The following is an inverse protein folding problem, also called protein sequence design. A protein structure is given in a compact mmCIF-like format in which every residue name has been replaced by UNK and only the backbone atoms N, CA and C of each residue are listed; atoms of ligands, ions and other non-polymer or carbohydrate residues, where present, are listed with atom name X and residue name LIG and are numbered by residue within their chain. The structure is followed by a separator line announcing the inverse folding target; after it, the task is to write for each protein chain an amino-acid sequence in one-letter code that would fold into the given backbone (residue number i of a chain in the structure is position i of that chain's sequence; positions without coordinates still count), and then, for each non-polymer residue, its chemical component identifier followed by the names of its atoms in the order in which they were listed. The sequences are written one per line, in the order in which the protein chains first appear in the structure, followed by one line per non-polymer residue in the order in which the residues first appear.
data_IF_607388729361
#
_entry.id   IF_607388729361
#
_cell.length_a   1.000
_cell.length_b   1.000
_cell.length_c   1.000
_cell.angle_alpha   90.00
_cell.angle_beta   90.00
_cell.angle_gamma   90.00
#
_symmetry.space_group_name_H-M   'P 1'
#
loop_
_entity.id
_entity.type
_entity.pdbx_description
1 polymer ?
#
# COMPACT_ATOMS: atom_id res chain seq x y z
N UNK A 1 -1.64 13.76 -17.43
CA UNK A 1 -2.36 14.83 -16.76
C UNK A 1 -2.35 16.07 -17.12
N UNK A 2 -3.52 17.14 -16.53
CA UNK A 2 -3.03 18.46 -16.65
C UNK A 2 -2.28 18.87 -15.22
N UNK A 3 -1.89 19.77 -14.82
CA UNK A 3 -1.63 20.58 -13.72
C UNK A 3 -2.58 20.68 -12.58
N UNK A 4 -3.73 19.60 -12.85
CA UNK A 4 -4.70 20.49 -11.93
C UNK A 4 -5.03 18.66 -11.63
N UNK A 5 -4.97 17.76 -11.99
CA UNK A 5 -5.10 16.76 -11.45
C UNK A 5 -4.62 16.11 -10.60
N UNK A 6 -5.30 16.47 -9.05
CA UNK A 6 -4.71 15.97 -8.05
C UNK A 6 -4.75 14.18 -7.74
N UNK A 7 -4.14 14.02 -7.43
CA UNK A 7 -3.65 12.51 -6.54
C UNK A 7 -4.49 12.25 -5.28
N UNK A 8 -5.87 11.13 -6.09
CA UNK A 8 -6.79 11.09 -5.19
C UNK A 8 -6.27 10.33 -3.75
N UNK A 9 -6.62 10.21 -2.59
CA UNK A 9 -6.58 9.64 -1.31
C UNK A 9 -7.51 8.51 -1.39
N UNK A 10 -7.31 7.36 -1.28
CA UNK A 10 -7.98 6.39 -1.05
C UNK A 10 -8.33 5.83 0.32
N UNK A 11 -9.42 5.80 0.89
CA UNK A 11 -9.99 5.61 2.88
C UNK A 11 -10.88 4.22 2.43
N UNK A 12 -10.83 3.20 1.78
CA UNK A 12 -11.37 1.95 1.82
C UNK A 12 -11.13 0.77 3.03
N UNK A 13 -12.18 0.37 3.55
CA UNK A 13 -11.75 -0.68 4.71
C UNK A 13 -10.84 -1.95 4.01
N UNK A 14 -10.30 -1.98 2.80
CA UNK A 14 -9.34 -3.20 3.03
C UNK A 14 -8.40 -2.94 1.95
N UNK A 15 -7.73 -1.18 2.00
CA UNK A 15 -6.42 -0.98 1.77
C UNK A 15 -5.74 -1.50 2.73
N UNK A 16 -4.55 -2.19 2.30
CA UNK A 16 -3.54 -2.70 2.74
C UNK A 16 -2.62 -2.55 3.83
N UNK A 17 -2.17 -1.00 3.32
CA UNK A 17 -2.09 -0.11 4.23
C UNK A 17 -2.64 1.10 4.49
N UNK A 18 -3.49 0.89 4.72
CA UNK A 18 -4.63 1.58 5.26
C UNK A 18 -4.63 3.05 4.53
N UNK A 19 -5.58 4.12 4.76
CA UNK A 19 -5.90 5.07 4.10
C UNK A 19 -4.47 5.93 3.82
N UNK A 20 -4.61 6.20 1.86
CA UNK A 20 -3.50 6.74 1.38
C UNK A 20 -3.45 6.83 0.00
N UNK A 21 -2.61 7.76 -0.33
CA UNK A 21 -2.01 7.75 -1.71
C UNK A 21 -0.81 6.49 -2.63
N UNK A 22 -1.62 5.95 -3.09
CA UNK A 22 -0.72 4.28 -3.52
C UNK A 22 0.73 4.69 -4.35
N UNK A 23 1.48 4.38 -4.59
CA UNK A 23 2.69 4.00 -5.31
C UNK A 23 3.38 2.83 -5.12
N UNK A 24 4.05 2.03 -6.39
CA UNK A 24 4.90 1.41 -5.85
C UNK A 24 6.36 1.71 -6.34
N UNK A 25 7.60 1.65 -5.24
CA UNK A 25 8.53 1.69 -5.17
C UNK A 25 9.32 1.10 -6.77
N UNK A 26 9.74 1.78 -7.49
CA UNK A 26 11.29 1.57 -8.51
C UNK A 26 10.76 0.32 -9.57
N UNK A 27 9.23 0.08 -9.49
CA UNK A 27 8.68 -0.95 -10.62
C UNK A 27 7.83 -0.31 -11.38
N UNK A 28 8.27 0.70 -12.69
CA UNK A 28 7.70 0.94 -13.62
C UNK A 28 7.33 -0.16 -14.75
N UNK A 29 7.42 -1.24 -14.67
CA UNK A 29 7.20 -2.68 -15.39
C UNK A 29 6.05 -3.41 -15.19
N UNK A 30 5.58 -3.73 -13.31
CA UNK A 30 4.76 -3.82 -12.67
C UNK A 30 3.74 -2.56 -13.09
N UNK A 31 3.86 -1.64 -12.89
CA UNK A 31 2.75 -0.09 -12.98
C UNK A 31 2.31 -0.32 -14.13
N UNK A 32 2.88 -0.64 -15.73
CA UNK A 32 2.52 -0.80 -16.88
C UNK A 32 1.91 -1.92 -17.16
N UNK A 33 2.10 -3.37 -16.55
CA UNK A 33 1.63 -4.24 -16.30
C UNK A 33 0.03 -4.71 -15.44
N UNK A 34 0.06 -3.92 -14.46
CA UNK A 34 -1.19 -3.69 -13.93
C UNK A 34 -2.34 -2.22 -14.78
N UNK A 35 -1.54 -1.67 -14.79
CA UNK A 35 -2.24 -0.68 -15.89
C UNK A 35 -3.41 -1.66 -16.74
N UNK A 36 -2.22 -2.12 -17.43
CA UNK A 36 -3.00 -3.39 -18.94
C UNK A 36 -4.15 -4.02 -17.86
N UNK A 37 -3.48 -5.10 -16.76
CA UNK A 37 -4.75 -5.58 -16.03
C UNK A 37 -5.89 -4.80 -16.14
N UNK A 38 -5.80 -3.68 -15.70
CA UNK A 38 -7.37 -2.65 -15.33
C UNK A 38 -7.82 -2.48 -16.95
N UNK A 39 -7.13 -2.15 -17.69
CA UNK A 39 -7.87 -1.74 -18.97
C UNK A 39 -8.64 -2.92 -19.97
N UNK A 40 -8.10 -4.25 -19.68
CA UNK A 40 -8.73 -5.66 -19.60
C UNK A 40 -10.34 -6.17 -18.66
N UNK A 41 -9.97 -4.98 -17.28
CA UNK A 41 -11.04 -4.88 -16.61
C UNK A 41 -11.95 -4.20 -17.16
N UNK A 42 -11.98 -3.15 -18.12
CA UNK A 42 -12.68 -2.02 -18.13
C UNK A 42 -12.53 -1.35 -17.27
N UNK A 43 -11.60 -0.76 -16.78
CA UNK A 43 -11.87 0.69 -15.71
C UNK A 43 -11.21 1.24 -16.10
N UNK A 44 -9.98 1.10 -16.79
CA UNK A 44 -8.99 2.25 -17.31
C UNK A 44 -9.29 1.73 -19.00
N UNK A 45 -9.12 3.23 -19.76
CA UNK A 45 -9.52 3.56 -21.24
C UNK A 45 -8.19 3.33 -21.97
N UNK A 46 -6.97 4.62 -21.66
CA UNK A 46 -5.97 4.32 -22.04
C UNK A 46 -4.70 4.71 -20.85
N UNK A 47 -4.10 3.46 -20.76
CA UNK A 47 -3.22 3.45 -19.29
C UNK A 47 -2.21 3.83 -19.91
N UNK A 48 -1.40 5.02 -18.69
CA UNK A 48 -0.44 5.00 -19.07
C UNK A 48 0.58 5.41 -17.30
N UNK A 49 1.68 5.31 -17.14
CA UNK A 49 2.30 5.19 -15.69
C UNK A 49 3.15 6.82 -15.40
N UNK A 50 3.10 6.75 -14.44
CA UNK A 50 3.51 8.34 -13.80
C UNK A 50 4.66 7.85 -12.47
N UNK A 51 5.82 8.53 -12.25
CA UNK A 51 6.48 8.46 -11.09
C UNK A 51 5.86 9.42 -10.54
N UNK A 52 6.48 9.67 -9.22
CA UNK A 52 6.32 10.17 -8.49
C UNK A 52 7.80 10.52 -7.43
N UNK A 53 8.38 11.61 -7.02
CA UNK A 53 9.51 12.20 -6.11
C UNK A 53 9.02 12.00 -4.90
N UNK A 54 8.81 11.07 -3.69
CA UNK A 54 8.56 11.17 -2.29
C UNK A 54 9.81 11.16 -1.40
N UNK A 55 8.91 11.77 -0.23
CA UNK A 55 9.94 11.81 1.02
C UNK A 55 9.15 10.76 1.86
N UNK A 56 9.55 10.09 2.69
CA UNK A 56 8.87 9.05 3.53
C UNK A 56 8.56 9.37 4.56
N UNK A 57 9.12 10.38 5.09
CA UNK A 57 8.80 11.37 6.50
C UNK A 57 8.91 10.92 8.03
N UNK A 58 8.09 10.29 8.54
CA UNK A 58 8.13 9.54 9.50
C UNK A 58 7.06 7.92 9.14
N UNK A 59 7.78 7.04 8.51
CA UNK A 59 7.57 6.04 7.92
C UNK A 59 6.93 4.81 8.69
N UNK A 60 6.10 4.17 8.35
CA UNK A 60 6.10 2.32 8.88
C UNK A 60 6.53 1.58 8.33
N UNK A 61 7.81 1.07 8.35
CA UNK A 61 8.22 0.41 6.90
C UNK A 61 7.94 -1.42 8.11
N UNK A 62 7.24 -2.00 7.00
CA UNK A 62 6.92 -3.06 7.42
C UNK A 62 7.88 -3.81 7.07
N UNK A 63 8.93 -3.67 6.96
CA UNK A 63 10.65 -4.61 6.58
C UNK A 63 11.27 -4.55 8.09
N UNK A 64 10.87 -3.24 8.72
CA UNK A 64 11.54 -2.70 10.25
C UNK A 64 11.17 -3.55 10.99
N UNK A 65 11.90 -3.96 11.98
CA UNK A 65 11.27 -4.67 12.98
C UNK A 65 10.71 -3.81 14.03
N UNK A 66 11.21 -2.91 14.52
CA UNK A 66 10.26 -1.87 15.28
C UNK A 66 8.92 -1.33 14.82
N UNK A 67 8.91 -1.16 13.59
CA UNK A 67 7.24 -1.11 12.51
C UNK A 67 6.39 -2.36 13.07
N UNK A 68 7.09 -3.39 12.55
CA UNK A 68 6.30 -4.87 13.05
C UNK A 68 5.77 -4.93 14.34
N UNK A 69 6.51 -4.75 15.35
CA UNK A 69 6.43 -4.81 17.06
C UNK A 69 4.83 -3.56 17.07
N UNK A 70 5.11 -2.03 16.69
CA UNK A 70 4.25 -1.74 16.17
C UNK A 70 2.52 -1.18 15.78
N UNK A 71 3.00 -2.77 14.75
CA UNK A 71 1.50 -2.97 14.10
C UNK A 71 1.20 -4.59 14.81
N UNK A 72 1.81 -4.93 15.51
CA UNK A 72 1.45 -5.93 16.75
C UNK A 72 0.76 -5.79 17.95
N UNK A 73 1.26 -4.47 18.39
CA UNK A 73 0.82 -4.04 19.24
C UNK A 73 -0.06 -3.32 18.84
N UNK A 74 -0.40 -3.00 17.58
CA UNK A 74 -1.81 -2.54 17.30
C UNK A 74 -3.10 -3.15 16.88
N UNK A 75 -2.42 -4.45 16.24
CA UNK A 75 -3.75 -5.54 16.86
C UNK A 75 -4.05 -6.26 17.73
N UNK A 76 -3.15 -6.26 18.79
CA UNK A 76 -3.25 -6.37 20.04
C UNK A 76 -4.73 -5.70 20.54
N UNK A 77 -4.18 -4.41 20.54
CA UNK A 77 -5.30 -3.38 21.04
C UNK A 77 -6.65 -3.52 20.38
N UNK A 78 -6.98 -3.78 18.85
CA UNK A 78 -8.22 -3.76 18.38
C UNK A 78 -8.88 -4.98 18.64
N UNK A 79 -8.08 -6.23 18.68
CA UNK A 79 -8.55 -7.54 19.83
C UNK A 79 -9.05 -7.12 20.69
N UNK A 80 -8.79 -6.14 21.57
CA UNK A 80 -9.15 -6.24 22.48
C UNK A 80 -10.94 -5.16 22.77
N UNK A 81 -10.40 -4.19 22.27
CA UNK A 81 -11.34 -3.11 22.09
C UNK A 81 -12.62 -4.03 21.10
N UNK A 82 -12.43 -4.48 20.12
CA UNK A 82 -13.62 -5.75 19.65
C UNK A 82 -14.30 -6.83 20.61
N UNK A 83 -13.19 -7.21 21.38
CA UNK A 83 -14.24 -7.96 22.56
C UNK A 83 -14.37 -7.55 23.84
N UNK A 84 -14.08 -5.82 24.03
CA UNK A 84 -15.31 -5.32 24.75
C UNK A 84 -16.59 -5.20 24.29
N UNK A 85 -16.99 -4.81 23.07
CA UNK A 85 -17.86 -4.16 22.67
C UNK A 85 -18.42 -5.32 21.82
N UNK A 86 -18.41 -6.77 21.93
CA UNK A 86 -18.76 -8.40 21.18
C UNK A 86 -18.57 -7.72 19.69
N UNK A 87 -18.09 -7.34 19.48
CA UNK A 87 -18.08 -6.94 17.82
C UNK A 87 -16.34 -8.53 17.16
N UNK A 88 -16.71 -8.78 16.10
CA UNK A 88 -16.18 -9.56 15.56
C UNK A 88 -14.99 -8.98 14.91
N UNK A 89 -13.63 -9.52 14.86
CA UNK A 89 -12.40 -8.82 14.13
C UNK A 89 -12.67 -9.08 12.31
N UNK A 90 -12.49 -8.12 11.69
CA UNK A 90 -12.48 -8.64 10.38
C UNK A 90 -11.68 -9.47 9.68
N UNK A 91 -11.72 -9.71 8.05
CA UNK A 91 -11.15 -10.83 7.77
C UNK A 91 -10.52 -10.37 6.43
N UNK A 92 -9.19 -10.30 6.59
CA UNK A 92 -8.75 -10.68 4.64
C UNK A 92 -9.86 -11.55 3.83
N UNK A 93 -10.06 -10.91 3.00
CA UNK A 93 -10.90 -12.01 1.77
C UNK A 93 -10.41 -11.49 0.15
N UNK A 94 -10.75 -12.20 -0.77
CA UNK A 94 -10.54 -11.64 -2.35
C UNK A 94 -9.52 -12.98 -2.97
N UNK A 95 -9.61 -14.30 -2.55
CA UNK A 95 -9.14 -15.49 -3.60
C UNK A 95 -7.70 -15.67 -2.59
N UNK A 96 -7.05 -16.38 -3.17
CA UNK A 96 -5.19 -16.75 -2.92
C UNK A 96 -4.53 -15.16 -2.20
N UNK A 97 -4.86 -14.71 -3.20
CA UNK A 97 -3.71 -12.84 -3.07
C UNK A 97 -4.08 -12.13 -2.20
N UNK A 98 -5.73 -12.51 -1.53
CA UNK A 98 -6.33 -11.69 0.06
C UNK A 98 -6.38 -10.18 -0.62
N UNK A 99 -7.05 -9.85 -2.12
CA UNK A 99 -7.14 -8.88 -2.46
C UNK A 99 -7.42 -7.93 -1.91
N UNK A 100 -8.63 -8.30 -0.74
CA UNK A 100 -9.09 -7.46 0.02
C UNK A 100 -8.51 -7.52 1.65
N UNK A 101 -8.17 -6.74 2.27
CA UNK A 101 -7.45 -6.51 3.41
C UNK A 101 -7.77 -5.79 4.39
N UNK A 102 -9.17 -6.47 4.58
CA UNK A 102 -9.81 -5.53 6.08
C UNK A 102 -8.92 -5.61 7.11
N UNK A 103 -8.54 -6.99 7.76
CA UNK A 103 -7.87 -6.85 8.97
C UNK A 103 -6.60 -6.03 8.97
N UNK A 104 -6.07 -6.01 8.02
CA UNK A 104 -4.75 -5.40 7.54
C UNK A 104 -4.87 -3.71 7.77
N UNK A 105 -6.21 -3.18 7.05
CA UNK A 105 -6.42 -2.00 7.12
C UNK A 105 -7.48 -1.82 8.37
N UNK A 106 -7.74 -2.54 9.39
CA UNK A 106 -8.08 -2.47 10.50
C UNK A 106 -7.12 -1.96 11.31
N UNK A 107 -6.42 -2.87 11.42
CA UNK A 107 -4.55 -3.06 12.60
C UNK A 107 -4.40 -1.50 12.33
N UNK A 108 -3.86 -1.33 10.81
CA UNK A 108 -3.08 -0.18 10.33
C UNK A 108 -4.22 1.42 10.89
N UNK A 109 -5.39 1.75 10.77
CA UNK A 109 -6.23 2.35 11.19
C UNK A 109 -6.16 2.12 13.13
N UNK A 110 -6.06 1.38 13.52
CA UNK A 110 -6.22 1.26 15.20
C UNK A 110 -4.27 1.69 15.38
N UNK A 111 -3.16 1.61 14.43
CA UNK A 111 -2.05 2.13 14.51
C UNK A 111 -2.08 3.48 14.59
N UNK A 112 -2.42 3.89 13.41
CA UNK A 112 -3.06 5.70 13.53
C UNK A 112 -3.27 6.21 14.33
N UNK A 113 -4.29 5.63 15.02
CA UNK A 113 -5.30 6.22 16.19
C UNK A 113 -4.19 5.89 17.44
N UNK A 114 -3.60 5.17 18.34
CA UNK A 114 -2.33 4.90 18.78
C UNK A 114 -1.08 6.06 19.24
N UNK A 115 -0.78 6.10 17.65
CA UNK A 115 -0.21 7.13 17.36
C UNK A 115 0.04 8.57 17.55
N UNK A 116 -1.95 8.71 17.49
CA UNK A 116 -2.05 10.02 17.57
C UNK A 116 -2.47 10.32 19.16
N UNK A 117 -2.78 9.19 19.62
CA UNK A 117 -2.97 9.64 21.14
C UNK A 117 -1.52 10.36 21.82
N UNK A 118 -0.43 9.48 20.75
CA UNK A 118 1.04 9.60 21.76
C UNK A 118 1.28 11.02 21.01
N UNK A 119 0.63 11.65 20.13
CA UNK A 119 0.74 13.27 19.82
C UNK A 119 2.03 12.78 19.14
N UNK A 120 2.02 11.47 17.85
CA UNK A 120 2.76 11.31 16.65
C UNK A 120 1.58 11.20 15.66
N UNK A 121 2.77 11.35 14.24
CA UNK A 121 1.74 10.84 12.97
C UNK A 121 2.46 10.36 12.36
N UNK A 122 2.15 8.99 11.49
CA UNK A 122 2.96 8.81 10.38
C UNK A 122 2.63 9.11 8.98
N UNK A 123 3.57 9.42 8.06
CA UNK A 123 3.49 10.52 6.89
C UNK A 123 2.93 9.29 5.68
N UNK A 124 4.16 8.13 6.05
CA UNK A 124 3.57 7.12 4.85
C UNK A 124 3.89 5.71 5.52
N UNK A 125 3.49 4.33 4.93
CA UNK A 125 3.92 3.44 4.96
C UNK A 125 4.56 2.69 3.86
N UNK A 126 5.08 1.72 4.23
CA UNK A 126 5.85 1.31 3.14
C UNK A 126 6.22 -0.34 3.54
N UNK A 127 5.70 -0.92 2.57
CA UNK A 127 5.59 -2.52 2.44
C UNK A 127 5.64 -3.78 1.57
N UNK A 128 6.94 -5.00 1.29
CA UNK A 128 6.54 -5.69 0.23
C UNK A 128 5.10 -6.50 0.04
N UNK A 129 4.60 -6.48 -0.93
CA UNK A 129 3.34 -7.04 -0.99
C UNK A 129 3.64 -7.99 -1.44
N UNK A 130 3.34 -8.96 -1.41
CA UNK A 130 3.09 -10.89 -2.07
C UNK A 130 1.74 -10.76 -2.87
N UNK A 131 2.06 -11.04 -4.11
CA UNK A 131 1.27 -10.89 -5.16
C UNK A 131 1.56 -11.83 -6.51
N UNK A 132 0.43 -13.00 -6.64
CA UNK A 132 0.71 -13.73 -8.12
C UNK A 132 0.84 -15.46 -7.81
N UNK A 133 1.15 -16.12 -6.55
CA UNK A 133 1.96 -17.10 -6.20
C UNK A 133 3.06 -17.30 -6.41
N UNK A 134 4.12 -18.26 -5.94
CA UNK A 134 5.29 -18.76 -5.96
C UNK A 134 5.56 -18.31 -7.69
N UNK A 135 6.71 -17.92 -7.83
CA UNK A 135 7.13 -17.91 -9.15
C UNK A 135 7.68 -19.02 -9.79
N UNK A 136 8.12 -20.09 -9.18
CA UNK A 136 8.84 -21.57 -9.16
C UNK A 136 8.22 -22.33 -8.04
N UNK A 137 8.41 -23.14 -8.23
CA UNK A 137 8.23 -24.74 -7.09
C UNK A 137 8.99 -24.53 -5.68
N UNK A 138 8.50 -24.54 -5.00
CA UNK A 138 9.18 -24.62 -3.69
C UNK A 138 10.30 -23.02 -3.41
N UNK A 139 9.58 -21.88 -4.51
CA UNK A 139 10.61 -20.86 -4.06
C UNK A 139 10.28 -20.09 -3.03
N UNK A 140 10.61 -18.86 -2.92
CA UNK A 140 10.65 -17.72 -2.04
C UNK A 140 10.29 -16.34 -2.46
N UNK A 141 10.15 -16.45 -3.81
CA UNK A 141 9.65 -15.24 -4.86
C UNK A 141 8.55 -15.80 -5.26
N UNK A 142 7.63 -14.22 -5.72
CA UNK A 142 6.43 -15.03 -6.07
C UNK A 142 6.71 -13.58 -7.35
N UNK A 143 5.50 -14.20 -8.21
CA UNK A 143 5.21 -13.87 -9.72
C UNK A 143 5.09 -11.86 -9.65
N UNK A 144 4.21 -11.90 -8.52
CA UNK A 144 3.98 -10.23 -9.16
C UNK A 144 4.17 -9.19 -7.33
N UNK A 145 5.95 -9.62 -6.85
CA UNK A 145 6.13 -9.00 -5.93
C UNK A 145 6.60 -7.43 -5.97
N UNK A 146 5.97 -6.85 -4.93
CA UNK A 146 6.27 -5.05 -5.35
C UNK A 146 6.43 -4.65 -3.94
N UNK A 147 6.83 -3.50 -3.96
CA UNK A 147 7.04 -2.89 -2.79
C UNK A 147 5.98 -1.83 -2.58
N UNK A 148 4.74 -1.49 -2.13
CA UNK A 148 3.69 -0.82 -2.10
C UNK A 148 3.96 0.46 -1.19
N UNK A 149 3.96 1.91 -1.56
CA UNK A 149 3.81 2.78 -0.73
C UNK A 149 2.41 3.78 -0.49
N UNK A 150 2.17 3.64 0.88
CA UNK A 150 0.79 4.10 1.05
C UNK A 150 1.11 6.06 1.60
N UNK A 151 1.16 6.98 1.11
CA UNK A 151 1.69 8.15 1.22
C UNK A 151 0.45 8.87 1.97
N UNK A 152 0.08 9.22 3.22
CA UNK A 152 -0.92 9.32 4.43
C UNK A 152 -0.43 11.16 4.65
N UNK A 153 0.05 11.86 4.30
CA UNK A 153 0.40 13.39 4.30
C UNK A 153 0.84 13.29 2.74
N UNK A 154 0.23 14.11 1.95
CA UNK A 154 0.39 15.02 0.66
C UNK A 154 1.81 15.42 0.26
N UNK A 155 1.49 16.04 1.76
CA UNK A 155 3.12 17.40 1.70
C UNK A 155 4.88 16.15 1.31
N UNK A 156 4.61 14.76 1.74
CA UNK A 156 5.52 14.15 1.18
C UNK A 156 5.76 13.65 -0.13
N UNK A 157 4.74 14.51 -1.39
CA UNK A 157 4.69 13.68 -2.50
C UNK A 157 5.31 15.55 -3.09
N UNK A 158 6.76 15.01 -3.30
CA UNK A 158 7.58 16.41 -3.62
C UNK A 158 7.40 16.76 -5.13
N UNK A 159 7.17 16.01 -6.15
CA UNK A 159 6.93 15.97 -7.37
C UNK A 159 6.43 14.65 -8.22
N UNK A 160 5.52 15.02 -8.87
CA UNK A 160 5.21 13.78 -10.09
C UNK A 160 5.49 14.41 -11.67
N UNK A 161 5.90 13.07 -12.46
CA UNK A 161 6.35 13.29 -13.62
C UNK A 161 5.65 12.07 -14.28
N UNK A 162 5.26 12.52 -15.60
CA UNK A 162 4.85 11.29 -16.65
C UNK A 162 6.40 10.58 -16.98
N UNK A 163 5.83 8.77 -16.89
CA UNK A 163 7.23 8.37 -17.69
C UNK A 163 6.52 7.96 -19.19
N UNK A 164 7.99 8.65 -19.83
CA UNK A 164 7.69 8.57 -21.74
C UNK A 164 7.53 6.75 -21.84
N UNK A 165 7.10 6.18 -23.58
CA UNK A 165 6.62 5.46 -24.02
C UNK A 165 8.37 4.95 -24.00
N UNK A 166 9.31 4.01 -23.35
CA UNK A 166 10.64 3.84 -23.88
C UNK A 166 11.65 4.18 -22.82
N UNK A 167 11.21 4.22 -21.58
CA UNK A 167 12.04 4.52 -20.42
C UNK A 167 12.41 3.04 -19.84
N UNK A 168 13.28 2.14 -19.90
CA UNK A 168 13.76 1.04 -19.65
C UNK A 168 14.90 1.73 -18.20
N UNK A 169 13.90 0.99 -17.34
CA UNK A 169 14.87 1.28 -15.75
C UNK A 169 15.76 -0.04 -15.94
N UNK A 170 17.45 -0.32 -15.96
CA UNK A 170 18.06 -0.77 -15.81
C UNK A 170 17.41 -2.10 -14.60
N UNK A 171 18.12 -3.16 -14.18
CA UNK A 171 17.57 -4.15 -13.50
C UNK A 171 18.94 -3.53 -12.22
N UNK A 172 17.97 -2.22 -11.45
CA UNK A 172 18.98 -2.16 -10.22
C UNK A 172 18.43 -2.89 -9.17
#
# INVERSE_FOLDING_TARGET
MRGDAFLQQSNNDFDWLGPGIYFWENDPHRARSFAGEQKKRGKLKRPFVIGAVLTLGNCIDTLNQRSLEAIADAHASLVRELAAVKGSLPKNAGGKDLLQRNLDCAVIRTLHGLLKEEGQSADTLRGLYHEGGMLYEDGGFYKKSHIQIAVRNPACILGVFRLTEGMQLPLE
#
